data_IF_132572194453
#
_entry.id   IF_132572194453
#
_cell.length_a   1.000
_cell.length_b   1.000
_cell.length_c   1.000
_cell.angle_alpha   90.00
_cell.angle_beta   90.00
_cell.angle_gamma   90.00
#
_symmetry.space_group_name_H-M   'P 1'
#
loop_
_entity.id
_entity.type
_entity.pdbx_description
1 polymer ?
#
# COMPACT_ATOMS: atom_id res chain seq x y z
N UNK A 1 15.94 8.97 2.61
CA UNK A 1 16.24 7.66 2.60
C UNK A 1 14.72 6.83 2.93
N UNK A 2 14.10 6.46 2.23
CA UNK A 2 13.13 5.78 2.40
C UNK A 2 13.50 3.87 3.03
N UNK A 3 12.95 3.08 3.93
CA UNK A 3 13.68 1.75 4.04
C UNK A 3 11.80 1.10 4.70
N UNK A 4 11.65 0.04 4.21
CA UNK A 4 10.76 -0.83 4.46
C UNK A 4 11.43 -1.60 4.79
N UNK A 5 10.68 -2.36 6.29
CA UNK A 5 10.79 -3.64 6.76
C UNK A 5 9.54 -4.28 7.25
N UNK A 6 10.10 -5.60 7.29
CA UNK A 6 9.17 -6.31 7.51
C UNK A 6 8.78 -6.85 8.53
N UNK A 7 7.52 -6.87 9.71
CA UNK A 7 7.22 -7.42 10.89
C UNK A 7 6.28 -8.52 10.82
N UNK A 8 5.44 -9.36 12.21
CA UNK A 8 5.13 -10.27 11.54
C UNK A 8 3.79 -10.26 11.10
N UNK A 9 3.14 -8.93 11.80
CA UNK A 9 2.00 -8.69 11.31
C UNK A 9 1.78 -7.56 10.46
N UNK A 10 2.64 -7.20 9.40
CA UNK A 10 2.45 -6.11 8.86
C UNK A 10 4.18 -5.82 8.37
N UNK A 11 4.13 -4.19 8.22
CA UNK A 11 5.16 -3.11 7.74
C UNK A 11 5.46 -1.91 8.88
N UNK A 12 7.27 -1.87 8.31
CA UNK A 12 7.13 -0.31 8.61
C UNK A 12 7.95 0.24 7.91
N UNK A 13 7.64 1.54 7.53
CA UNK A 13 8.22 2.45 6.80
C UNK A 13 9.05 3.67 7.88
N UNK A 14 10.29 3.83 7.40
CA UNK A 14 10.77 4.87 7.98
C UNK A 14 11.88 5.76 6.92
N UNK A 15 11.34 6.70 7.02
CA UNK A 15 11.74 8.25 6.37
C UNK A 15 12.52 9.13 7.21
N UNK A 16 14.12 9.24 6.56
CA UNK A 16 14.99 9.99 6.90
C UNK A 16 15.53 10.89 5.78
N UNK A 17 15.47 12.10 6.29
CA UNK A 17 16.22 13.07 5.51
C UNK A 17 16.75 14.01 5.78
N UNK A 18 18.33 14.19 5.50
CA UNK A 18 19.36 15.06 5.49
C UNK A 18 19.79 15.28 6.80
N UNK A 19 19.81 13.93 7.68
CA UNK A 19 20.47 13.93 8.95
C UNK A 19 19.43 14.28 10.21
N UNK A 20 17.88 14.64 9.61
CA UNK A 20 16.95 14.87 10.49
C UNK A 20 16.31 13.67 11.16
N UNK A 21 15.65 14.04 12.31
CA UNK A 21 15.02 12.78 13.03
C UNK A 21 14.18 11.95 11.87
N UNK A 22 13.93 10.52 12.45
CA UNK A 22 13.48 9.39 11.27
C UNK A 22 12.17 9.53 11.59
N UNK A 23 11.39 9.72 10.80
CA UNK A 23 9.68 9.60 10.89
C UNK A 23 9.76 8.16 10.12
N UNK A 24 8.57 7.37 11.39
CA UNK A 24 8.22 6.46 11.56
C UNK A 24 7.03 5.93 11.08
N UNK A 25 6.06 4.65 10.25
CA UNK A 25 5.00 4.60 10.21
C UNK A 25 4.47 3.27 9.97
N UNK A 26 4.11 2.89 11.06
CA UNK A 26 3.86 1.48 11.01
C UNK A 26 2.65 0.89 10.46
N UNK A 27 2.11 0.09 9.63
CA UNK A 27 1.39 -0.62 9.10
C UNK A 27 1.32 -2.03 9.46
N UNK A 28 -0.21 -1.98 10.24
CA UNK A 28 -0.58 -3.74 11.02
C UNK A 28 -1.80 -4.03 10.78
N UNK A 29 -1.63 -5.63 10.63
CA UNK A 29 -3.18 -5.78 10.62
C UNK A 29 -3.36 -6.79 11.44
N UNK A 30 -4.49 -7.13 12.14
CA UNK A 30 -4.72 -8.38 12.53
C UNK A 30 -4.04 -9.93 12.28
N UNK A 31 -3.74 -10.66 12.90
CA UNK A 31 -3.59 -11.99 12.92
C UNK A 31 -4.49 -12.80 12.73
N UNK A 32 -5.10 -12.33 11.60
CA UNK A 32 -6.55 -13.36 11.61
C UNK A 32 -6.39 -14.05 10.30
N UNK A 33 -7.27 -13.99 9.98
CA UNK A 33 -7.94 -15.65 9.14
C UNK A 33 -7.98 -15.00 7.51
N UNK A 34 -8.25 -14.07 7.30
CA UNK A 34 -8.35 -13.26 6.41
C UNK A 34 -7.23 -12.25 6.11
N UNK A 35 -6.59 -12.50 4.73
CA UNK A 35 -6.18 -12.08 3.53
C UNK A 35 -6.18 -10.55 3.39
N UNK A 36 -7.48 -10.40 2.98
CA UNK A 36 -8.32 -8.96 3.03
C UNK A 36 -7.92 -8.02 3.59
N UNK A 37 -7.53 -8.02 5.17
CA UNK A 37 -6.80 -7.32 6.16
C UNK A 37 -5.43 -7.29 5.44
N UNK A 38 -4.32 -7.99 5.24
CA UNK A 38 -3.16 -8.42 5.05
C UNK A 38 -3.11 -7.63 3.46
N UNK A 39 -3.53 -7.52 2.58
CA UNK A 39 -3.78 -6.82 1.02
C UNK A 39 -4.10 -5.54 1.41
N UNK A 40 -4.81 -5.28 2.11
CA UNK A 40 -5.04 -3.71 2.36
C UNK A 40 -4.30 -2.82 3.44
N UNK A 41 -3.70 -3.64 3.93
CA UNK A 41 -2.71 -3.08 4.64
C UNK A 41 -1.53 -2.74 4.23
N UNK A 42 -0.88 -4.00 3.10
CA UNK A 42 0.20 -3.35 2.49
C UNK A 42 -0.22 -2.07 0.79
N UNK A 43 -1.51 -2.02 0.76
CA UNK A 43 -1.80 -1.45 -0.25
C UNK A 43 -1.94 0.41 0.38
N UNK A 44 -2.13 0.31 1.61
CA UNK A 44 -1.83 1.80 2.75
C UNK A 44 -0.34 1.69 2.44
N UNK A 45 0.43 1.00 2.45
CA UNK A 45 1.67 1.13 2.94
C UNK A 45 2.33 1.77 0.89
N UNK A 46 1.71 1.11 0.20
CA UNK A 46 2.13 1.56 -1.20
C UNK A 46 1.48 2.80 -1.27
N UNK A 47 0.48 2.96 -0.79
CA UNK A 47 -0.45 4.76 -1.11
C UNK A 47 0.42 5.80 -0.55
N UNK A 48 1.06 5.18 1.18
CA UNK A 48 1.84 6.24 1.63
C UNK A 48 3.32 6.71 1.00
N UNK A 49 3.97 5.26 0.29
CA UNK A 49 4.79 5.38 -0.07
C UNK A 49 5.12 6.95 -1.29
N UNK A 50 4.03 6.23 -2.52
CA UNK A 50 4.06 6.88 -3.23
C UNK A 50 2.88 8.75 -3.15
N UNK A 51 2.55 8.80 -1.87
CA UNK A 51 2.68 10.19 -1.75
C UNK A 51 3.88 11.30 -0.96
N UNK A 52 5.03 9.61 0.10
CA UNK A 52 6.09 10.30 0.25
C UNK A 52 7.37 10.67 -0.99
N UNK A 53 7.17 9.74 -1.98
CA UNK A 53 8.16 9.80 -2.77
C UNK A 53 7.89 9.67 -4.46
N UNK A 54 6.59 10.21 -4.54
CA UNK A 54 5.61 8.95 -5.69
C UNK A 54 6.07 10.64 -6.53
N UNK A 55 5.70 10.37 -8.12
CA UNK A 55 5.23 11.64 -8.71
C UNK A 55 4.23 12.75 -8.53
N UNK A 56 4.44 13.44 -8.63
CA UNK A 56 3.95 14.63 -8.41
C UNK A 56 2.39 14.58 -9.57
N UNK A 57 1.51 14.24 -8.73
CA UNK A 57 -0.15 13.89 -10.00
C UNK A 57 -1.47 14.33 -9.08
N UNK A 58 -1.83 14.80 -9.78
CA UNK A 58 -3.13 15.15 -9.50
C UNK A 58 -4.71 14.84 -10.39
N UNK A 59 -5.89 15.24 -9.63
CA UNK A 59 -6.96 14.56 -10.43
C UNK A 59 -6.87 15.26 -11.79
N UNK A 60 -6.36 16.36 -12.21
CA UNK A 60 -6.02 16.71 -13.57
C UNK A 60 -4.32 16.24 -14.21
N UNK A 61 -4.18 15.34 -13.60
CA UNK A 61 -2.91 14.32 -14.58
C UNK A 61 -3.34 13.70 -15.67
N UNK A 62 -2.53 13.88 -16.98
CA UNK A 62 -3.15 12.93 -17.83
C UNK A 62 -3.03 11.61 -17.20
N UNK A 63 -1.89 11.22 -16.19
CA UNK A 63 -1.33 9.62 -16.28
C UNK A 63 -1.09 10.04 -14.29
N UNK A 64 -1.82 8.42 -13.82
CA UNK A 64 -1.95 8.99 -12.56
C UNK A 64 -1.51 7.19 -12.01
N UNK A 65 -1.58 6.99 -10.65
CA UNK A 65 -0.63 6.00 -10.37
C UNK A 65 -1.90 5.55 -9.19
N UNK A 66 -3.19 4.77 -9.16
CA UNK A 66 -3.92 4.38 -8.60
C UNK A 66 -3.65 2.98 -7.38
N UNK A 67 -4.00 2.93 -6.29
CA UNK A 67 -3.14 1.69 -5.46
C UNK A 67 -4.66 1.29 -5.01
N UNK A 68 -4.80 -0.33 -5.49
CA UNK A 68 -6.15 -0.81 -5.54
C UNK A 68 -6.56 -2.06 -5.38
N UNK A 69 -7.65 -2.57 -4.53
CA UNK A 69 -7.49 -3.99 -4.24
C UNK A 69 -8.84 -4.16 -5.02
N UNK A 70 -8.49 -5.48 -5.38
CA UNK A 70 -9.40 -6.39 -6.34
C UNK A 70 -9.84 -7.47 -6.09
N UNK A 71 -10.54 -8.08 -6.42
CA UNK A 71 -10.63 -10.01 -6.30
C UNK A 71 -9.64 -10.51 -7.34
N UNK A 72 -8.90 -11.70 -6.81
CA UNK A 72 -8.07 -12.44 -7.67
C UNK A 72 -8.70 -12.33 -9.05
N UNK A 73 -8.07 -13.10 -9.89
CA UNK A 73 -8.16 -13.52 -11.08
C UNK A 73 -9.07 -14.51 -10.86
N UNK A 74 -9.42 -15.52 -10.25
CA UNK A 74 -10.07 -16.39 -10.43
C UNK A 74 -11.62 -15.70 -9.60
N UNK A 75 -11.77 -15.14 -9.27
CA UNK A 75 -13.05 -14.00 -8.31
C UNK A 75 -13.38 -13.47 -9.88
N UNK A 76 -12.62 -12.29 -10.03
CA UNK A 76 -12.96 -11.84 -11.33
C UNK A 76 -13.87 -11.98 -12.54
N UNK A 77 -12.91 -13.99 -13.26
CA UNK A 77 -13.24 -14.46 -14.15
C UNK A 77 -15.11 -14.97 -13.68
N UNK A 78 -14.97 -15.22 -12.42
CA UNK A 78 -16.47 -15.86 -11.67
C UNK A 78 -17.17 -14.67 -12.13
N UNK A 79 -16.97 -13.36 -11.59
CA UNK A 79 -17.89 -11.82 -12.06
C UNK A 79 -18.29 -11.99 -13.46
N UNK A 80 -16.99 -11.96 -14.24
CA UNK A 80 -17.00 -11.93 -15.57
C UNK A 80 -18.35 -12.66 -16.26
N UNK A 81 -18.51 -14.36 -15.75
CA UNK A 81 -19.52 -14.86 -16.08
C UNK A 81 -20.90 -14.67 -15.97
N UNK A 82 -20.91 -13.78 -14.99
CA UNK A 82 -22.93 -13.13 -14.35
C UNK A 82 -23.24 -12.57 -14.78
N UNK A 83 -22.17 -11.41 -16.03
CA UNK A 83 -22.67 -10.77 -16.89
C UNK A 83 -23.02 -11.31 -18.35
#
# INVERSE_FOLDING_TARGET
MITVKTAINGWVLELQSNGESIETYVFSYQDDLSDEDEVKTFASLLRRIDSLIGPSTGRYSEHRIYVDVRPGDKYSVIKQEED
#
